data_IF_707903200154
#
_entry.id   IF_707903200154
#
_cell.length_a   1.000
_cell.length_b   1.000
_cell.length_c   1.000
_cell.angle_alpha   90.00
_cell.angle_beta   90.00
_cell.angle_gamma   90.00
#
_symmetry.space_group_name_H-M   'P 1'
#
loop_
_entity.id
_entity.type
_entity.pdbx_description
1 polymer ?
#
# COMPACT_ATOMS: atom_id res chain seq x y z
N UNK A 1 32.07 -6.98 -1.30
CA UNK A 1 30.76 -7.45 -1.11
C UNK A 1 29.43 -6.41 -0.86
N UNK A 2 28.78 -5.89 -1.68
CA UNK A 2 27.99 -5.07 -1.62
C UNK A 2 26.33 -4.89 -1.87
N UNK A 3 25.47 -4.75 -1.00
CA UNK A 3 24.17 -4.90 -1.46
C UNK A 3 24.08 -3.73 -2.18
N UNK A 4 22.99 -4.04 -3.82
CA UNK A 4 22.50 -3.55 -4.14
C UNK A 4 20.98 -3.20 -4.07
N UNK A 5 20.94 -1.70 -3.84
CA UNK A 5 19.82 -1.23 -3.22
C UNK A 5 19.46 -0.32 -4.56
N UNK A 6 17.81 -0.71 -4.65
CA UNK A 6 17.18 -0.17 -6.44
C UNK A 6 17.37 1.28 -6.19
N UNK A 7 17.23 2.39 -7.08
CA UNK A 7 17.17 3.14 -7.25
C UNK A 7 15.71 3.29 -7.94
N UNK A 8 14.16 4.12 -7.15
CA UNK A 8 13.31 4.48 -7.97
C UNK A 8 13.17 5.66 -8.29
N UNK A 9 12.27 6.01 -9.27
CA UNK A 9 12.19 7.13 -9.44
C UNK A 9 12.44 7.55 -10.90
N UNK A 10 12.50 7.96 -12.21
CA UNK A 10 11.85 8.50 -13.41
C UNK A 10 11.38 7.94 -14.23
N UNK A 11 10.50 7.89 -15.00
CA UNK A 11 9.60 7.70 -16.12
C UNK A 11 8.13 7.35 -16.28
N UNK A 12 7.41 8.43 -16.09
CA UNK A 12 5.92 8.20 -16.67
C UNK A 12 5.99 8.36 -18.21
N UNK A 13 5.76 7.39 -18.84
CA UNK A 13 6.07 7.50 -20.08
C UNK A 13 4.49 6.68 -20.61
N UNK A 14 3.03 7.62 -21.30
CA UNK A 14 2.00 6.75 -21.54
C UNK A 14 1.66 6.07 -23.16
N UNK A 15 0.97 4.82 -22.87
CA UNK A 15 1.26 4.00 -23.99
C UNK A 15 2.07 2.30 -23.51
N UNK A 16 2.71 2.92 -22.38
CA UNK A 16 2.70 1.67 -21.69
C UNK A 16 2.54 1.31 -20.42
N UNK A 17 1.70 0.66 -19.87
CA UNK A 17 0.80 0.59 -18.78
C UNK A 17 1.32 0.60 -17.31
N UNK A 18 1.91 1.87 -17.05
CA UNK A 18 2.73 2.80 -16.27
C UNK A 18 2.07 2.89 -15.24
N UNK A 19 0.36 2.94 -14.68
CA UNK A 19 0.07 2.07 -13.37
C UNK A 19 -0.01 1.21 -12.82
N UNK A 20 0.80 -0.33 -13.12
CA UNK A 20 1.10 -1.11 -12.95
C UNK A 20 2.47 -0.76 -12.32
N UNK A 21 3.07 -0.14 -10.70
CA UNK A 21 3.85 -0.54 -9.93
C UNK A 21 4.06 -1.94 -10.38
N UNK A 22 5.47 -2.18 -10.82
CA UNK A 22 5.73 -3.60 -10.84
C UNK A 22 5.82 -5.18 -9.72
N UNK A 23 4.35 -5.28 -10.14
CA UNK A 23 3.31 -6.10 -9.62
C UNK A 23 4.49 -7.29 -8.95
N UNK A 24 5.19 -7.07 -8.21
CA UNK A 24 6.03 -7.97 -7.54
C UNK A 24 5.12 -9.68 -6.97
N UNK A 25 4.14 -9.42 -7.20
CA UNK A 25 2.64 -10.49 -7.34
C UNK A 25 2.58 -10.81 -7.81
N UNK A 26 1.95 -12.20 -8.46
CA UNK A 26 1.04 -12.37 -9.30
C UNK A 26 -0.12 -11.80 -9.29
N UNK A 27 -1.59 -11.53 -10.35
CA UNK A 27 -2.71 -11.77 -9.93
C UNK A 27 -3.23 -12.36 -8.87
N UNK A 28 -4.14 -12.04 -7.65
CA UNK A 28 -4.54 -13.05 -7.04
C UNK A 28 -5.33 -14.70 -8.15
N UNK A 29 -5.81 -14.39 -8.79
CA UNK A 29 -6.67 -15.22 -9.45
C UNK A 29 -5.32 -16.45 -10.23
N UNK A 30 -3.73 -15.90 -10.31
CA UNK A 30 -3.25 -16.56 -10.42
C UNK A 30 -1.87 -17.07 -8.99
N UNK A 31 -1.90 -16.43 -8.08
CA UNK A 31 -1.14 -16.82 -6.72
C UNK A 31 -2.09 -17.99 -6.02
N UNK A 32 -3.26 -18.34 -5.97
CA UNK A 32 -4.07 -19.00 -5.47
C UNK A 32 -4.37 -20.47 -6.55
N UNK A 33 -4.51 -20.02 -7.75
CA UNK A 33 -4.46 -21.21 -8.91
C UNK A 33 -3.75 -22.65 -8.84
N UNK A 34 -4.34 -23.42 -9.07
CA UNK A 34 -4.25 -24.99 -8.92
C UNK A 34 -3.53 -24.82 -10.70
N UNK A 35 -3.70 -24.00 -11.13
CA UNK A 35 -3.73 -23.69 -12.33
C UNK A 35 -1.89 -23.35 -12.62
N UNK A 36 -1.60 -22.50 -12.03
CA UNK A 36 -0.05 -22.52 -12.24
C UNK A 36 0.65 -24.10 -11.81
N UNK A 37 0.33 -24.63 -10.81
CA UNK A 37 1.04 -25.97 -10.49
C UNK A 37 1.12 -27.01 -11.61
N UNK A 38 -0.34 -27.17 -12.57
CA UNK A 38 -0.21 -27.84 -13.63
C UNK A 38 0.61 -26.81 -15.20
N UNK A 39 0.82 -25.94 -14.83
CA UNK A 39 1.54 -25.07 -15.94
C UNK A 39 2.53 -26.03 -16.59
N UNK A 40 2.95 -26.20 -17.70
CA UNK A 40 3.58 -27.41 -18.23
C UNK A 40 5.09 -26.34 -17.74
N UNK A 41 6.20 -27.43 -17.91
CA UNK A 41 7.37 -26.93 -17.31
C UNK A 41 8.19 -26.03 -18.08
N UNK A 42 8.08 -24.70 -17.95
CA UNK A 42 8.63 -23.87 -19.20
C UNK A 42 9.33 -22.63 -18.31
N UNK A 43 10.09 -22.35 -19.42
CA UNK A 43 10.74 -20.69 -19.00
C UNK A 43 10.09 -19.46 -18.54
N UNK A 44 9.25 -19.60 -19.73
CA UNK A 44 8.77 -18.57 -20.03
C UNK A 44 6.67 -18.85 -20.18
N UNK A 45 6.08 -18.25 -19.55
CA UNK A 45 4.36 -18.45 -19.98
C UNK A 45 3.80 -17.07 -20.23
N UNK A 46 3.25 -17.09 -21.17
CA UNK A 46 2.15 -15.65 -21.28
C UNK A 46 1.00 -16.29 -21.27
N UNK A 47 0.06 -15.25 -20.51
CA UNK A 47 -1.22 -15.85 -19.98
C UNK A 47 -1.73 -14.57 -20.60
N UNK A 48 -3.33 -15.14 -21.01
CA UNK A 48 -4.16 -13.93 -21.10
C UNK A 48 -5.39 -14.16 -20.24
N UNK A 49 -5.38 -13.03 -19.42
CA UNK A 49 -6.32 -13.09 -18.31
C UNK A 49 -7.27 -11.90 -18.62
N UNK A 50 -8.78 -12.74 -19.01
CA UNK A 50 -9.82 -11.86 -19.56
C UNK A 50 -9.96 -10.70 -18.29
N UNK A 51 -10.25 -9.13 -18.07
CA UNK A 51 -9.95 -8.48 -17.61
C UNK A 51 -11.45 -8.98 -15.86
N UNK A 52 -12.42 -9.42 -16.87
CA UNK A 52 -13.23 -9.98 -16.03
C UNK A 52 -13.27 -10.55 -14.72
N UNK A 53 -12.19 -11.69 -14.96
CA UNK A 53 -11.61 -12.16 -13.84
C UNK A 53 -10.73 -12.14 -12.77
N UNK A 54 -10.46 -10.77 -12.51
CA UNK A 54 -9.68 -9.79 -11.80
C UNK A 54 -10.46 -9.10 -10.75
N UNK A 55 -10.37 -9.19 -9.28
CA UNK A 55 -11.15 -8.43 -8.37
C UNK A 55 -11.50 -7.15 -8.52
N UNK A 56 -12.32 -6.64 -7.96
CA UNK A 56 -12.80 -4.95 -8.65
C UNK A 56 -11.80 -3.88 -8.19
N UNK A 57 -10.78 -4.10 -6.91
CA UNK A 57 -9.82 -3.35 -6.33
C UNK A 57 -8.78 -3.58 -7.82
N UNK A 58 -8.55 -4.47 -8.71
CA UNK A 58 -7.63 -4.58 -9.30
C UNK A 58 -8.03 -4.15 -10.79
N UNK A 59 -9.15 -4.43 -10.95
CA UNK A 59 -10.14 -4.26 -12.16
C UNK A 59 -10.25 -2.31 -11.83
N UNK A 60 -10.39 -1.92 -10.72
CA UNK A 60 -10.32 -0.35 -11.27
C UNK A 60 -9.12 0.70 -11.30
N UNK A 61 -7.86 -0.43 -11.59
CA UNK A 61 -6.48 0.16 -11.81
C UNK A 61 -6.36 -0.02 -12.87
N UNK A 62 -7.26 -0.85 -13.60
CA UNK A 62 -6.89 -1.15 -15.42
C UNK A 62 -7.68 -0.95 -15.77
N UNK A 63 -7.35 0.53 -17.21
CA UNK A 63 -7.73 1.44 -18.00
C UNK A 63 -9.18 0.34 -18.37
N UNK A 64 -10.39 0.79 -18.25
CA UNK A 64 -12.02 0.48 -18.43
C UNK A 64 -12.06 -0.02 -19.89
N UNK A 65 -11.04 -0.12 -20.90
CA UNK A 65 -10.73 -0.29 -22.58
C UNK A 65 -10.10 -1.90 -22.37
N UNK A 66 -9.49 -2.66 -21.35
CA UNK A 66 -9.01 -3.77 -21.35
C UNK A 66 -9.86 -4.71 -21.62
N UNK A 67 -9.95 -5.99 -21.97
CA UNK A 67 -11.28 -6.38 -22.45
C UNK A 67 -10.06 -8.12 -21.53
N UNK A 68 -8.80 -8.10 -22.31
CA UNK A 68 -7.96 -9.03 -21.32
C UNK A 68 -6.43 -8.47 -21.30
N UNK A 69 -6.17 -8.55 -20.18
CA UNK A 69 -4.59 -8.70 -19.62
C UNK A 69 -3.99 -9.77 -20.20
N UNK A 70 -2.78 -9.04 -20.61
CA UNK A 70 -1.62 -10.13 -20.94
C UNK A 70 -0.42 -10.19 -20.00
N UNK A 71 0.13 -11.17 -19.69
CA UNK A 71 0.87 -11.03 -18.70
C UNK A 71 1.94 -12.24 -18.67
N UNK A 72 3.57 -11.91 -19.22
CA UNK A 72 4.43 -12.47 -19.20
C UNK A 72 5.07 -13.27 -17.50
N UNK A 73 4.94 -14.50 -17.60
CA UNK A 73 5.68 -15.03 -16.00
C UNK A 73 7.19 -15.53 -16.56
N UNK A 74 8.05 -14.99 -16.42
CA UNK A 74 9.55 -15.53 -16.35
C UNK A 74 10.14 -15.97 -15.56
N UNK A 75 10.69 -17.38 -15.02
CA UNK A 75 11.54 -18.01 -13.86
C UNK A 75 12.96 -17.78 -14.42
N UNK A 76 13.44 -16.43 -13.24
CA UNK A 76 14.66 -16.14 -13.48
C UNK A 76 15.26 -17.08 -12.75
N UNK A 77 16.62 -17.59 -13.41
CA UNK A 77 17.68 -18.37 -13.07
C UNK A 77 18.82 -17.13 -12.12
N UNK A 78 18.10 -17.29 -10.56
CA UNK A 78 18.58 -16.77 -9.48
C UNK A 78 19.29 -18.06 -8.26
N UNK A 79 20.01 -17.44 -7.58
CA UNK A 79 20.44 -18.75 -6.31
C UNK A 79 19.02 -18.48 -5.46
N UNK A 80 18.25 -17.48 -5.52
CA UNK A 80 17.29 -17.14 -4.13
C UNK A 80 16.33 -17.12 -4.83
N UNK A 81 14.86 -17.31 -4.76
CA UNK A 81 13.52 -17.03 -4.57
C UNK A 81 12.83 -16.30 -6.28
N UNK A 82 11.81 -17.06 -6.50
CA UNK A 82 10.74 -16.74 -7.47
C UNK A 82 10.36 -15.54 -7.76
N UNK A 83 11.60 -14.98 -8.37
CA UNK A 83 11.06 -13.55 -8.76
C UNK A 83 10.40 -13.52 -10.23
N UNK A 84 8.87 -12.66 -10.15
CA UNK A 84 8.31 -12.90 -11.61
C UNK A 84 8.46 -11.66 -11.57
N UNK A 85 8.52 -11.06 -13.01
CA UNK A 85 8.34 -9.98 -13.40
C UNK A 85 6.98 -9.93 -14.85
N UNK A 86 5.89 -9.27 -14.20
CA UNK A 86 5.06 -8.85 -15.52
C UNK A 86 5.47 -8.28 -15.98
N UNK A 87 5.14 -8.51 -17.72
CA UNK A 87 5.81 -7.43 -18.96
C UNK A 87 4.75 -7.41 -19.92
N UNK A 88 4.17 -6.25 -20.15
CA UNK A 88 3.07 -6.06 -20.57
C UNK A 88 3.23 -6.38 -21.54
N UNK A 89 2.67 -7.76 -22.68
CA UNK A 89 3.19 -7.84 -23.98
C UNK A 89 2.47 -6.44 -25.11
N UNK A 90 3.67 -5.90 -25.81
CA UNK A 90 3.21 -5.16 -27.05
C UNK A 90 2.24 -5.67 -28.04
N UNK A 91 1.42 -4.57 -27.49
CA UNK A 91 -0.05 -5.07 -28.37
C UNK A 91 0.36 -5.14 -30.15
N UNK A 92 0.37 -6.72 -30.36
CA UNK A 92 0.97 -6.78 -31.95
C UNK A 92 0.59 -5.69 -32.43
N UNK A 93 1.19 -5.05 -34.01
CA UNK A 93 0.78 -4.15 -33.99
C UNK A 93 -0.16 -4.87 -35.36
N UNK A 94 -1.49 -5.20 -34.88
CA UNK A 94 -2.48 -5.19 -35.51
C UNK A 94 -3.01 -4.26 -35.97
N UNK A 95 -2.89 -4.22 -37.55
CA UNK A 95 -3.40 -3.06 -38.28
C UNK A 95 -4.93 -2.59 -37.87
N UNK A 96 -4.96 -1.76 -36.57
CA UNK A 96 -6.28 -1.35 -35.72
C UNK A 96 -7.10 -0.94 -37.23
N UNK A 97 -7.93 -1.36 -37.40
CA UNK A 97 -9.01 -1.00 -39.12
C UNK A 97 -9.13 0.06 -39.01
N UNK A 98 -9.01 1.54 -39.35
CA UNK A 98 -9.30 2.43 -39.63
C UNK A 98 -9.07 3.41 -38.70
N UNK A 99 -8.03 3.89 -37.72
CA UNK A 99 -8.28 5.06 -37.33
C UNK A 99 -8.30 6.23 -38.20
N UNK A 100 -9.17 7.17 -38.04
CA UNK A 100 -9.46 8.32 -39.41
C UNK A 100 -7.93 9.07 -38.94
N UNK A 101 -7.49 9.75 -40.25
CA UNK A 101 -6.11 10.19 -39.98
C UNK A 101 -6.36 11.81 -39.10
N UNK A 102 -7.70 12.02 -39.43
CA UNK A 102 -7.68 13.86 -38.25
C UNK A 102 -7.75 13.21 -37.00
N UNK A 103 -8.00 12.39 -36.32
CA UNK A 103 -8.29 11.95 -35.43
C UNK A 103 -6.91 11.54 -34.85
N UNK A 104 -6.37 10.71 -35.72
CA UNK A 104 -4.99 10.43 -34.91
C UNK A 104 -3.85 11.36 -34.94
N UNK A 105 -3.60 12.22 -35.99
CA UNK A 105 -3.16 14.00 -35.60
C UNK A 105 -3.57 14.23 -34.62
N UNK A 106 -4.83 14.50 -34.31
CA UNK A 106 -5.55 15.31 -33.05
C UNK A 106 -5.03 14.90 -31.32
N UNK A 107 -4.68 13.30 -31.42
CA UNK A 107 -4.37 12.64 -30.54
C UNK A 107 -2.78 12.82 -30.46
N UNK A 108 -2.15 12.43 -31.39
CA UNK A 108 -0.54 12.94 -31.32
C UNK A 108 -0.10 14.70 -30.78
N UNK A 109 -0.73 15.33 -31.38
CA UNK A 109 -0.46 17.04 -31.66
C UNK A 109 -0.99 16.79 -29.67
N UNK A 110 -2.21 16.34 -29.02
CA UNK A 110 -2.66 16.00 -27.66
C UNK A 110 -1.15 15.27 -26.58
N UNK A 111 -0.56 14.04 -27.18
CA UNK A 111 0.46 13.64 -26.08
C UNK A 111 1.70 14.44 -26.89
N UNK A 112 1.79 15.47 -27.43
CA UNK A 112 3.07 16.15 -27.35
C UNK A 112 2.40 17.24 -26.28
N UNK A 113 1.28 18.07 -26.78
CA UNK A 113 1.19 18.98 -25.32
C UNK A 113 1.53 18.23 -24.26
N UNK A 114 0.72 17.50 -24.12
CA UNK A 114 1.15 16.65 -22.38
C UNK A 114 2.22 16.15 -22.14
N UNK A 115 3.00 15.76 -23.03
CA UNK A 115 4.84 15.27 -22.80
C UNK A 115 5.24 16.62 -22.18
N UNK A 116 4.86 18.04 -23.21
CA UNK A 116 5.52 19.02 -23.18
C UNK A 116 5.55 19.61 -21.68
N UNK A 117 4.35 19.45 -21.18
CA UNK A 117 3.86 20.30 -20.13
C UNK A 117 4.30 19.27 -19.23
N UNK A 118 4.69 17.98 -19.15
CA UNK A 118 5.35 17.29 -17.85
C UNK A 118 6.82 17.50 -17.66
N UNK A 119 6.99 17.85 -19.04
CA UNK A 119 8.64 18.37 -19.21
C UNK A 119 8.59 20.01 -18.68
N UNK A 120 7.74 20.63 -18.94
CA UNK A 120 7.91 22.02 -18.01
C UNK A 120 7.60 22.09 -16.09
N UNK A 121 7.07 21.01 -16.33
CA UNK A 121 6.85 21.13 -14.54
C UNK A 121 7.99 20.20 -13.68
N UNK A 122 8.95 19.23 -14.80
CA UNK A 122 9.78 18.85 -14.25
C UNK A 122 11.17 20.00 -14.08
N UNK A 123 11.12 20.73 -15.12
CA UNK A 123 11.89 21.42 -15.39
C UNK A 123 12.09 22.91 -14.28
N UNK A 124 10.66 23.28 -13.77
CA UNK A 124 10.65 24.31 -12.50
C UNK A 124 10.62 23.42 -11.61
N UNK A 125 10.53 21.86 -10.70
CA UNK A 125 10.86 21.30 -10.15
C UNK A 125 12.46 21.12 -9.65
N UNK A 126 12.93 21.10 -10.83
CA UNK A 126 14.98 21.21 -11.00
C UNK A 126 15.20 22.20 -10.88
N UNK A 127 14.58 23.54 -10.97
CA UNK A 127 15.10 24.70 -10.68
C UNK A 127 15.42 24.84 -9.50
N UNK A 128 14.30 24.11 -8.59
CA UNK A 128 14.34 24.27 -7.06
C UNK A 128 15.42 23.68 -6.22
N UNK A 129 16.46 22.96 -7.31
CA UNK A 129 17.83 22.08 -6.83
C UNK A 129 18.49 22.90 -7.21
N UNK A 130 18.82 23.70 -7.96
CA UNK A 130 19.90 24.47 -8.48
C UNK A 130 20.47 24.13 -9.58
N UNK A 131 19.74 23.27 -10.26
CA UNK A 131 19.66 22.63 -11.68
C UNK A 131 19.57 23.94 -13.07
N UNK A 132 19.90 24.00 -13.88
CA UNK A 132 20.07 25.24 -14.65
C UNK A 132 18.87 24.60 -15.80
N UNK A 133 17.54 25.48 -15.99
CA UNK A 133 16.05 24.74 -16.47
C UNK A 133 16.47 24.95 -18.46
N UNK A 134 17.15 26.21 -18.83
CA UNK A 134 17.58 26.16 -19.69
C UNK A 134 18.72 24.90 -20.33
N UNK A 135 19.50 24.90 -19.84
CA UNK A 135 20.31 23.72 -19.97
C UNK A 135 19.98 22.29 -19.92
N UNK A 136 18.86 21.87 -18.67
CA UNK A 136 18.08 21.00 -19.12
C UNK A 136 17.45 20.89 -20.56
N UNK A 137 16.66 21.85 -20.56
CA UNK A 137 15.28 22.03 -21.87
C UNK A 137 16.57 21.79 -22.90
N UNK A 138 17.64 22.27 -23.11
CA UNK A 138 18.39 22.21 -24.65
C UNK A 138 18.86 20.83 -24.46
N UNK A 139 19.17 20.23 -23.45
CA UNK A 139 20.26 18.87 -23.62
C UNK A 139 18.52 18.12 -23.63
N UNK A 140 17.24 18.16 -23.34
CA UNK A 140 15.98 17.31 -23.68
C UNK A 140 15.87 17.17 -25.17
N UNK A 141 15.69 18.69 -25.20
CA UNK A 141 15.60 18.74 -27.18
C UNK A 141 16.64 18.26 -27.92
N UNK A 142 17.94 18.17 -27.38
CA UNK A 142 19.33 17.73 -28.44
C UNK A 142 18.82 16.42 -28.47
N UNK A 143 18.34 15.22 -27.10
CA UNK A 143 18.57 13.99 -27.61
C UNK A 143 17.43 13.39 -27.75
N UNK A 144 15.88 13.92 -27.68
CA UNK A 144 14.93 13.47 -28.42
C UNK A 144 14.69 13.03 -29.80
N UNK A 145 14.25 11.50 -29.92
CA UNK A 145 14.35 10.90 -30.86
C UNK A 145 15.72 10.61 -31.42
N UNK A 146 17.44 10.51 -30.51
CA UNK A 146 17.81 10.21 -30.22
C UNK A 146 18.20 8.37 -29.82
N UNK A 147 18.66 7.50 -30.61
CA UNK A 147 19.07 6.57 -29.63
C UNK A 147 19.79 6.74 -28.57
N UNK A 148 19.58 6.58 -26.81
CA UNK A 148 20.47 6.92 -25.67
C UNK A 148 21.31 5.56 -25.53
N UNK A 149 22.25 5.51 -25.07
CA UNK A 149 22.79 4.21 -24.30
C UNK A 149 22.44 4.21 -22.95
N UNK A 150 21.60 3.54 -22.45
CA UNK A 150 20.83 3.68 -21.12
C UNK A 150 22.07 3.42 -20.59
N UNK A 151 22.70 2.11 -20.62
CA UNK A 151 23.77 1.66 -19.97
C UNK A 151 24.78 3.25 -19.39
N UNK A 152 25.53 3.26 -20.63
CA UNK A 152 26.48 4.44 -20.60
C UNK A 152 26.14 5.70 -20.21
N UNK A 153 24.60 5.90 -19.86
CA UNK A 153 24.01 7.01 -18.96
C UNK A 153 23.63 6.99 -18.05
N UNK A 154 23.70 5.85 -17.06
CA UNK A 154 23.19 5.53 -16.03
C UNK A 154 24.91 5.50 -15.18
N UNK A 155 25.67 5.09 -16.15
CA UNK A 155 26.77 5.41 -15.30
C UNK A 155 27.31 6.92 -15.34
N UNK A 156 27.09 7.27 -15.93
CA UNK A 156 27.50 8.82 -16.37
C UNK A 156 26.87 9.81 -15.18
N UNK A 157 25.55 9.32 -14.70
CA UNK A 157 24.46 9.67 -14.25
C UNK A 157 24.46 9.31 -13.05
N UNK A 158 24.98 8.59 -12.58
CA UNK A 158 25.42 7.74 -10.75
C UNK A 158 26.64 8.23 -10.84
N UNK A 159 27.67 9.02 -11.40
CA UNK A 159 28.50 9.75 -10.92
C UNK A 159 28.80 11.19 -10.72
N UNK A 160 27.90 11.51 -11.95
CA UNK A 160 27.48 12.95 -11.55
C UNK A 160 26.47 13.49 -10.53
N UNK A 161 25.51 12.68 -10.26
CA UNK A 161 24.47 12.46 -9.30
C UNK A 161 25.17 12.08 -7.62
N UNK A 162 26.06 11.49 -7.97
CA UNK A 162 26.61 11.39 -6.07
C UNK A 162 27.18 12.68 -6.23
N UNK A 163 27.98 13.53 -6.84
CA UNK A 163 28.87 14.36 -6.51
C UNK A 163 28.10 15.70 -6.16
N UNK A 164 27.12 15.81 -7.43
CA UNK A 164 25.65 16.86 -7.38
C UNK A 164 24.87 16.48 -5.70
N UNK A 165 24.57 15.60 -5.30
CA UNK A 165 23.99 15.26 -4.19
C UNK A 165 24.97 15.53 -3.01
N UNK A 166 26.29 14.96 -2.86
CA UNK A 166 27.21 15.61 -1.81
C UNK A 166 27.84 16.97 -1.64
N UNK A 167 27.37 17.98 -2.40
CA UNK A 167 27.16 19.53 -2.75
C UNK A 167 26.04 19.76 -2.10
N UNK A 168 25.36 19.40 -2.44
CA UNK A 168 23.75 20.13 -2.00
C UNK A 168 23.56 19.29 -0.26
N UNK A 169 23.97 18.26 -0.18
CA UNK A 169 24.07 17.86 1.33
C UNK A 169 24.80 18.68 2.59
N UNK A 170 26.13 18.92 1.97
CA UNK A 170 26.67 19.91 2.47
C UNK A 170 26.61 21.02 2.35
N UNK A 171 25.53 21.92 1.39
CA UNK A 171 24.90 23.52 1.43
C UNK A 171 23.67 23.06 2.59
N UNK A 172 22.99 22.15 2.64
CA UNK A 172 22.24 22.26 2.97
C UNK A 172 22.36 21.46 4.85
N UNK A 173 23.10 20.77 5.32
CA UNK A 173 23.68 21.00 6.28
C UNK A 173 24.37 22.11 6.65
N UNK A 174 25.45 23.00 6.53
CA UNK A 174 26.08 24.43 6.42
C UNK A 174 24.34 25.03 6.88
N UNK A 175 23.15 25.52 5.96
CA UNK A 175 22.37 26.11 6.05
C UNK A 175 21.35 25.72 6.93
N UNK A 176 21.41 24.22 7.41
CA UNK A 176 20.82 23.83 8.60
C UNK A 176 20.88 24.57 9.73
N UNK A 177 22.55 24.10 10.22
CA UNK A 177 23.44 24.47 11.04
C UNK A 177 23.31 26.28 11.65
N UNK A 178 23.18 26.78 10.43
CA UNK A 178 22.98 28.52 10.38
C UNK A 178 21.80 28.91 10.46
N UNK A 179 20.35 28.27 10.40
CA UNK A 179 19.25 28.44 11.00
C UNK A 179 19.21 27.71 12.28
N UNK A 180 19.50 26.97 12.88
CA UNK A 180 19.19 26.42 14.24
C UNK A 180 20.24 27.45 15.08
N UNK A 181 21.32 28.08 14.77
CA UNK A 181 22.37 28.62 15.51
C UNK A 181 21.55 30.22 15.56
N UNK A 182 20.94 30.50 14.00
CA UNK A 182 19.78 31.63 14.24
C UNK A 182 18.68 31.97 15.21
N UNK A 183 17.92 30.71 14.56
CA UNK A 183 16.83 30.28 15.60
C UNK A 183 17.00 30.32 17.07
N UNK A 184 17.97 30.38 17.67
CA UNK A 184 18.24 29.89 18.51
C UNK A 184 18.18 31.35 19.48
N UNK A 185 18.22 32.14 18.95
CA UNK A 185 18.25 33.77 19.27
C UNK A 185 17.27 34.43 18.73
N UNK A 186 16.34 33.67 18.58
CA UNK A 186 14.68 34.59 18.39
C UNK A 186 13.93 34.64 19.59
N UNK A 187 13.12 36.09 19.89
CA UNK A 187 12.66 35.72 21.18
C UNK A 187 11.39 34.63 21.20
N UNK A 188 11.35 33.83 22.18
CA UNK A 188 10.69 32.87 22.36
C UNK A 188 10.75 31.87 22.33
N UNK A 189 12.02 31.75 21.67
CA UNK A 189 12.06 30.10 21.59
C UNK A 189 13.31 29.99 22.55
N UNK A 190 12.90 28.61 22.95
CA UNK A 190 13.64 27.73 24.37
C UNK A 190 14.59 26.71 23.92
N UNK A 191 15.52 26.78 24.35
CA UNK A 191 16.35 25.84 23.76
C UNK A 191 16.76 24.60 24.92
N UNK A 192 16.36 23.36 24.84
CA UNK A 192 16.28 22.29 25.74
C UNK A 192 17.91 21.69 25.96
N UNK A 193 18.68 21.42 27.12
CA UNK A 193 19.84 20.74 27.73
C UNK A 193 20.22 19.68 26.50
N UNK A 194 19.35 18.96 25.57
CA UNK A 194 19.72 17.79 24.70
C UNK A 194 19.65 18.27 23.07
N UNK A 195 19.97 19.98 23.17
CA UNK A 195 19.89 21.01 21.61
C UNK A 195 18.31 20.91 20.97
N UNK A 196 17.70 20.41 21.73
CA UNK A 196 16.48 20.59 20.93
C UNK A 196 15.91 22.26 20.99
N UNK A 197 15.26 22.71 19.94
CA UNK A 197 14.63 24.46 20.29
C UNK A 197 13.61 24.17 19.87
N UNK A 198 12.85 25.10 20.66
CA UNK A 198 10.92 25.10 20.79
C UNK A 198 10.55 26.51 20.32
N UNK A 199 8.97 26.68 20.16
CA UNK A 199 8.11 27.79 20.19
C UNK A 199 7.36 27.25 20.91
N UNK A 200 6.39 27.85 21.90
CA UNK A 200 4.97 27.65 21.81
C UNK A 200 3.89 28.67 21.81
N UNK A 201 2.94 28.68 20.88
CA UNK A 201 1.88 29.75 20.70
C UNK A 201 0.76 29.82 21.43
N UNK A 202 0.71 30.85 22.63
CA UNK A 202 -0.42 30.65 23.91
C UNK A 202 -1.93 30.91 23.16
N UNK A 203 -3.09 30.80 22.93
CA UNK A 203 -4.26 30.91 22.78
C UNK A 203 -4.36 32.25 23.97
N UNK A 204 -5.00 33.15 22.93
CA UNK A 204 -5.08 34.70 24.04
C UNK A 204 -6.37 33.91 24.78
N UNK A 205 -7.17 33.41 24.64
CA UNK A 205 -8.43 33.12 25.59
C UNK A 205 -8.34 32.12 26.47
N UNK A 206 -6.73 31.66 27.07
CA UNK A 206 -6.28 31.24 27.94
C UNK A 206 -6.50 29.45 27.90
N UNK A 207 -7.48 29.08 26.55
CA UNK A 207 -7.56 26.95 26.37
C UNK A 207 -6.44 26.31 25.95
N UNK A 208 -4.82 27.08 26.90
CA UNK A 208 -4.10 25.86 26.64
C UNK A 208 -3.98 24.81 27.00
N UNK A 209 -3.42 23.64 26.47
CA UNK A 209 -3.77 21.79 26.68
C UNK A 209 -2.08 21.93 26.90
N UNK A 210 -1.94 20.92 27.54
CA UNK A 210 -0.41 20.06 27.73
C UNK A 210 -0.31 19.59 26.66
N UNK A 211 0.68 19.00 26.18
CA UNK A 211 1.45 18.87 24.99
C UNK A 211 1.10 17.61 24.29
N UNK A 212 0.83 16.58 25.77
CA UNK A 212 0.52 14.84 26.14
C UNK A 212 -0.96 14.69 25.26
N UNK A 213 -1.63 16.23 25.53
CA UNK A 213 -3.42 16.07 24.93
C UNK A 213 -3.49 15.99 23.48
N UNK A 214 -2.21 15.82 22.35
CA UNK A 214 -2.72 16.55 21.04
C UNK A 214 -2.53 15.32 20.48
N UNK A 215 -3.42 15.02 19.24
CA UNK A 215 -3.46 13.53 18.48
C UNK A 215 -3.02 13.92 17.44
N UNK A 216 -2.87 15.06 16.78
CA UNK A 216 -2.08 15.32 15.46
C UNK A 216 -0.69 16.06 15.69
N UNK A 217 0.33 15.94 14.92
CA UNK A 217 1.30 16.24 14.27
C UNK A 217 1.83 16.10 13.33
N UNK A 218 3.05 17.00 12.28
CA UNK A 218 3.66 17.04 11.49
C UNK A 218 4.82 16.98 12.01
N UNK A 219 5.85 16.06 11.19
CA UNK A 219 7.45 15.91 11.32
C UNK A 219 7.65 16.60 9.59
N UNK A 220 8.46 17.93 9.52
CA UNK A 220 8.91 17.80 8.60
C UNK A 220 10.28 18.07 8.72
N UNK A 221 11.63 18.59 7.19
CA UNK A 221 12.68 18.92 7.22
C UNK A 221 12.85 20.20 7.85
N UNK A 222 14.06 20.76 7.99
CA UNK A 222 13.88 22.34 7.98
C UNK A 222 13.62 22.78 6.68
N UNK A 223 13.86 22.33 5.62
CA UNK A 223 13.00 23.39 4.44
C UNK A 223 11.77 23.06 3.99
N UNK A 224 11.24 22.26 4.88
CA UNK A 224 9.78 21.59 4.25
C UNK A 224 9.12 20.56 3.46
N UNK A 225 10.27 20.55 2.75
CA UNK A 225 10.22 19.54 1.54
C UNK A 225 9.36 18.29 1.36
N UNK A 226 10.13 17.80 2.84
CA UNK A 226 9.36 16.11 3.37
C UNK A 226 8.75 16.51 4.40
N UNK A 227 7.11 16.41 4.42
CA UNK A 227 6.32 16.17 5.39
C UNK A 227 5.49 14.83 5.87
N UNK A 228 6.12 14.53 7.16
CA UNK A 228 4.99 13.52 7.94
C UNK A 228 3.85 13.76 8.84
N UNK A 229 2.49 13.34 8.02
CA UNK A 229 1.53 13.57 9.12
C UNK A 229 1.55 11.96 10.13
N UNK A 230 1.54 12.74 11.67
CA UNK A 230 1.59 11.72 12.34
C UNK A 230 0.23 11.85 13.21
N UNK A 231 -0.08 10.36 12.98
CA UNK A 231 -1.42 10.22 13.45
C UNK A 231 -1.33 9.32 15.04
N UNK A 232 -2.07 9.15 16.03
CA UNK A 232 -1.55 8.53 17.83
C UNK A 232 -0.11 8.31 17.63
N UNK A 233 0.93 9.75 17.50
CA UNK A 233 1.87 9.79 18.33
C UNK A 233 2.01 9.79 19.66
N UNK A 234 2.80 9.76 20.43
CA UNK A 234 3.21 10.01 21.70
C UNK A 234 4.35 10.94 22.08
N UNK A 235 4.02 12.11 22.66
CA UNK A 235 5.05 13.17 22.79
C UNK A 235 6.47 12.98 23.39
N UNK A 236 6.22 11.68 24.32
CA UNK A 236 7.36 11.40 24.89
C UNK A 236 8.60 10.93 24.14
N UNK A 237 8.16 9.97 23.34
CA UNK A 237 8.73 9.44 22.24
C UNK A 237 9.65 10.46 21.29
N UNK A 238 9.06 11.81 21.26
CA UNK A 238 9.48 12.71 20.65
C UNK A 238 10.72 13.69 21.26
N UNK A 239 10.01 14.25 22.42
CA UNK A 239 10.85 14.86 23.46
C UNK A 239 11.18 14.34 25.08
N UNK A 240 11.62 13.12 24.99
CA UNK A 240 11.63 12.18 25.51
C UNK A 240 11.42 12.84 27.30
N UNK A 241 12.04 12.65 28.40
CA UNK A 241 11.52 13.36 29.54
C UNK A 241 11.05 15.01 29.73
N UNK A 242 11.94 15.26 28.48
CA UNK A 242 11.79 16.79 28.41
C UNK A 242 10.38 17.32 28.27
N UNK A 243 9.19 16.21 27.34
CA UNK A 243 7.94 16.21 27.59
C UNK A 243 7.11 16.92 28.65
N UNK A 244 7.43 16.27 29.85
CA UNK A 244 6.66 17.07 31.05
C UNK A 244 6.96 18.70 31.00
N UNK A 245 8.05 19.17 31.04
CA UNK A 245 8.74 20.25 31.13
C UNK A 245 8.17 21.00 30.00
N UNK A 246 7.68 21.06 29.02
CA UNK A 246 6.65 21.67 27.88
C UNK A 246 5.36 22.61 28.28
N UNK A 247 5.79 23.74 28.56
CA UNK A 247 4.74 24.59 29.25
C UNK A 247 3.34 24.47 27.87
N UNK A 248 2.20 24.75 28.80
CA UNK A 248 0.99 24.33 28.10
C UNK A 248 0.67 25.54 26.65
N UNK A 249 -0.16 25.47 25.54
CA UNK A 249 -0.47 26.32 24.65
C UNK A 249 -1.19 25.84 23.35
N UNK A 250 -1.25 26.56 22.25
CA UNK A 250 -2.15 26.63 21.43
C UNK A 250 -1.32 25.41 20.21
N UNK A 251 -0.22 25.84 20.03
CA UNK A 251 0.80 25.43 19.16
C UNK A 251 2.37 25.40 19.34
N UNK A 252 2.70 24.07 19.29
CA UNK A 252 4.27 23.91 19.39
C UNK A 252 5.18 23.72 18.25
N UNK A 253 6.13 24.42 17.81
CA UNK A 253 6.95 24.05 16.78
C UNK A 253 8.54 23.87 17.56
N UNK A 254 9.12 22.44 17.14
CA UNK A 254 10.47 22.00 17.83
C UNK A 254 11.42 21.89 16.45
N UNK A 255 12.43 22.37 16.47
CA UNK A 255 13.50 21.81 16.18
C UNK A 255 14.23 21.12 16.91
N UNK A 256 14.27 19.93 16.25
CA UNK A 256 14.61 18.33 17.31
C UNK A 256 15.97 17.98 16.46
N UNK A 257 17.51 18.01 17.38
CA UNK A 257 18.40 17.47 16.43
C UNK A 257 17.84 15.98 16.06
N UNK A 258 18.42 15.12 14.99
CA UNK A 258 17.88 13.70 14.31
C UNK A 258 18.40 12.92 15.49
N UNK A 259 19.61 12.39 15.73
CA UNK A 259 20.31 12.44 16.71
C UNK A 259 19.96 11.91 17.97
N UNK A 260 18.79 13.07 18.44
CA UNK A 260 17.82 13.04 20.00
C UNK A 260 16.72 12.03 19.93
N UNK A 261 16.65 11.68 18.71
CA UNK A 261 15.27 10.49 18.55
C UNK A 261 15.46 9.25 18.96
N UNK A 262 14.91 8.66 19.26
CA UNK A 262 15.51 6.96 19.72
C UNK A 262 15.52 5.80 18.23
N UNK A 263 16.37 5.45 18.18
CA UNK A 263 16.73 4.48 17.08
C UNK A 263 15.17 4.03 16.23
N UNK A 264 14.32 3.14 16.74
CA UNK A 264 13.16 3.29 16.28
C UNK A 264 12.52 4.03 15.07
N UNK A 265 12.39 5.45 15.69
CA UNK A 265 11.82 6.91 14.98
C UNK A 265 13.21 6.94 14.35
N UNK A 266 14.01 7.01 14.05
CA UNK A 266 14.91 6.90 13.01
C UNK A 266 15.16 5.89 11.93
N UNK A 267 15.11 4.56 12.19
CA UNK A 267 15.10 3.47 11.44
C UNK A 267 13.69 3.87 10.37
N UNK A 268 12.09 4.60 11.35
CA UNK A 268 11.00 4.91 10.29
C UNK A 268 11.20 6.24 9.35
N UNK A 269 11.81 7.08 10.10
CA UNK A 269 12.08 8.11 9.16
C UNK A 269 13.08 8.02 7.81
N UNK A 270 14.07 7.26 8.55
CA UNK A 270 15.33 6.46 7.26
C UNK A 270 14.58 6.22 6.48
N UNK A 271 13.36 4.97 6.37
CA UNK A 271 12.45 4.55 5.31
C UNK A 271 11.36 5.15 4.72
N UNK A 272 11.23 6.26 5.18
CA UNK A 272 10.32 7.55 4.56
C UNK A 272 11.04 8.35 3.88
N UNK A 273 12.01 8.76 4.70
CA UNK A 273 12.81 9.83 3.94
C UNK A 273 14.12 9.26 3.12
N UNK A 274 14.31 9.47 1.70
CA UNK A 274 15.29 9.27 0.81
C UNK A 274 17.01 9.48 1.74
N UNK A 275 17.13 10.66 2.87
CA UNK A 275 17.85 11.90 3.33
C UNK A 275 18.03 11.87 4.47
N UNK A 276 18.58 11.58 5.50
CA UNK A 276 18.64 11.36 6.84
C UNK A 276 18.80 13.27 7.10
N UNK A 277 18.17 13.72 7.47
CA UNK A 277 18.37 15.37 8.18
C UNK A 277 19.45 15.48 9.19
N UNK A 278 19.86 16.56 9.99
CA UNK A 278 20.60 16.77 10.46
C UNK A 278 19.76 17.10 11.79
N UNK A 279 18.62 17.97 11.39
CA UNK A 279 17.51 18.39 12.60
C UNK A 279 15.92 18.09 11.81
N UNK A 280 15.19 17.77 12.44
CA UNK A 280 13.49 17.54 11.94
C UNK A 280 12.99 18.80 12.82
N UNK A 281 11.38 19.06 11.94
CA UNK A 281 10.93 19.96 12.30
C UNK A 281 9.76 19.24 12.86
N UNK A 282 9.39 19.70 14.21
CA UNK A 282 7.81 18.59 14.76
C UNK A 282 7.13 19.70 14.86
N UNK A 283 6.18 19.98 14.42
CA UNK A 283 5.38 20.83 14.62
C UNK A 283 3.72 20.19 15.33
N UNK A 284 3.16 20.49 16.07
CA UNK A 284 1.19 20.04 16.34
C UNK A 284 0.63 21.45 16.92
N UNK A 285 -0.59 20.97 16.87
CA UNK A 285 -1.94 22.17 17.36
C UNK A 285 -2.88 20.94 18.15
N UNK A 286 -2.93 22.20 19.36
CA UNK A 286 -4.73 21.17 20.06
C UNK A 286 -5.64 21.74 19.21
N UNK A 287 -5.90 20.70 18.87
CA UNK A 287 -7.56 20.39 17.97
C UNK A 287 -8.65 21.10 19.02
N UNK A 288 -9.08 22.24 17.72
CA UNK A 288 -9.95 23.12 17.97
C UNK A 288 -10.82 22.43 19.35
N UNK A 289 -11.46 21.92 20.00
CA UNK A 289 -12.32 21.46 20.56
C UNK A 289 -13.34 21.78 20.17
N UNK A 290 -14.17 21.30 19.30
CA UNK A 290 -15.23 21.98 18.52
C UNK A 290 -15.78 21.97 19.65
N UNK A 291 -16.56 23.75 19.47
CA UNK A 291 -17.11 24.53 20.70
C UNK A 291 -18.65 23.98 20.33
N UNK A 292 -19.08 22.64 20.85
CA UNK A 292 -20.28 22.09 21.24
C UNK A 292 -21.17 23.42 21.84
N UNK A 293 -21.58 24.44 21.28
CA UNK A 293 -22.21 25.14 21.65
C UNK A 293 -23.34 24.88 22.88
N UNK A 294 -23.37 24.91 23.76
CA UNK A 294 -24.59 24.49 25.04
C UNK A 294 -26.25 25.16 23.99
N UNK A 295 -26.87 24.04 23.71
CA UNK A 295 -27.89 24.32 22.98
C UNK A 295 -28.60 25.40 23.38
N UNK A 296 -28.27 26.14 23.01
CA UNK A 296 -29.45 27.51 22.70
C UNK A 296 -30.50 26.82 20.93
N UNK A 297 -31.33 26.07 21.38
CA UNK A 297 -32.54 25.94 20.48
C UNK A 297 -33.69 27.47 20.82
N UNK A 298 -33.23 28.47 20.01
CA UNK A 298 -33.92 29.43 19.60
C UNK A 298 -33.85 30.08 18.26
N UNK A 299 -34.71 29.49 17.43
CA UNK A 299 -35.27 30.56 16.06
C UNK A 299 -34.28 30.83 15.34
N UNK A 300 -33.35 30.30 14.52
CA UNK A 300 -32.54 30.82 13.44
C UNK A 300 -32.81 30.19 12.34
N UNK A 301 -34.27 30.47 11.64
CA UNK A 301 -34.56 30.39 9.71
C UNK A 301 -32.96 30.81 8.99
N UNK A 302 -32.76 30.17 7.92
CA UNK A 302 -31.95 30.74 6.73
C UNK A 302 -30.37 30.50 6.83
N UNK A 303 -30.16 29.38 6.36
CA UNK A 303 -29.09 30.26 5.55
C UNK A 303 -28.11 28.29 5.14
N UNK A 304 -28.14 28.03 3.87
CA UNK A 304 -27.89 27.57 2.98
C UNK A 304 -26.38 26.40 3.79
N UNK A 305 -25.84 25.14 3.83
CA UNK A 305 -24.55 25.19 4.06
C UNK A 305 -23.63 24.72 3.28
N UNK A 306 -22.01 25.63 3.36
CA UNK A 306 -21.59 25.61 2.31
C UNK A 306 -20.92 24.52 1.52
N UNK A 307 -21.00 24.07 0.57
CA UNK A 307 -20.27 23.01 0.08
C UNK A 307 -19.07 22.74 0.40
N UNK A 308 -18.80 21.63 1.06
CA UNK A 308 -18.13 20.93 1.66
C UNK A 308 -16.82 20.26 -0.11
N UNK A 309 -15.72 20.61 0.31
CA UNK A 309 -14.79 20.28 -0.63
C UNK A 309 -14.31 18.99 -0.23
N UNK A 310 -14.77 18.25 -1.59
CA UNK A 310 -15.10 16.64 -1.48
C UNK A 310 -12.97 16.54 -2.40
N UNK A 311 -12.35 16.54 -1.78
CA UNK A 311 -10.99 16.25 -2.56
C UNK A 311 -10.74 14.51 -2.14
N UNK A 312 -11.88 13.94 -1.72
CA UNK A 312 -11.58 12.37 -1.68
C UNK A 312 -11.80 11.44 -3.24
N UNK A 313 -10.36 12.01 -4.04
CA UNK A 313 -10.46 11.59 -6.09
C UNK A 313 -10.77 10.12 -5.18
N UNK A 314 -11.04 8.97 -4.18
CA UNK A 314 -11.58 7.89 -3.92
C UNK A 314 -12.70 7.62 -3.65
N UNK A 315 -13.78 7.62 -4.50
CA UNK A 315 -15.13 7.40 -4.63
C UNK A 315 -14.86 6.53 -3.78
N UNK A 316 -15.39 5.61 -2.61
CA UNK A 316 -15.85 4.69 -1.99
C UNK A 316 -16.43 3.65 -3.15
N UNK A 317 -16.47 2.71 -3.67
CA UNK A 317 -17.16 1.85 -4.73
C UNK A 317 -18.42 2.05 -4.05
N UNK A 318 -19.86 1.82 -5.11
CA UNK A 318 -20.94 2.09 -4.86
C UNK A 318 -21.23 0.69 -3.80
N UNK A 319 -22.36 0.59 -2.81
CA UNK A 319 -22.33 -0.92 -2.17
C UNK A 319 -23.25 -1.81 -3.22
N UNK A 320 -22.52 -2.98 -3.18
CA UNK A 320 -23.18 -4.11 -3.59
C UNK A 320 -24.29 -4.57 -3.45
N UNK A 321 -25.37 -4.78 -4.38
CA UNK A 321 -26.63 -4.86 -4.38
C UNK A 321 -26.77 -6.58 -3.87
N UNK A 322 -28.11 -7.18 -3.43
CA UNK A 322 -28.24 -8.44 -3.41
C UNK A 322 -28.41 -9.27 -4.50
N UNK A 323 -28.56 -9.33 -5.92
CA UNK A 323 -28.53 -9.26 -6.93
C UNK A 323 -27.15 -9.91 -7.60
N UNK A 324 -26.65 -8.68 -7.62
CA UNK A 324 -24.68 -8.65 -8.21
C UNK A 324 -24.07 -9.60 -6.91
N UNK A 325 -24.36 -9.64 -5.58
CA UNK A 325 -23.76 -10.39 -4.83
C UNK A 325 -24.49 -12.06 -5.66
N UNK A 326 -25.34 -12.08 -5.46
CA UNK A 326 -25.57 -13.44 -5.47
C UNK A 326 -25.09 -14.29 -7.52
N UNK A 327 -25.51 -13.52 -8.02
CA UNK A 327 -24.57 -13.70 -9.55
C UNK A 327 -23.38 -13.59 -9.59
N UNK A 328 -22.61 -12.86 -8.63
CA UNK A 328 -21.15 -13.37 -8.21
C UNK A 328 -20.76 -14.67 -7.21
N UNK A 329 -21.52 -14.78 -6.54
CA UNK A 329 -21.45 -15.79 -5.77
C UNK A 329 -22.15 -17.46 -6.62
N UNK A 330 -22.90 -17.41 -8.03
CA UNK A 330 -23.14 -18.32 -8.24
C UNK A 330 -22.44 -18.30 -9.84
N UNK A 331 -21.54 -17.52 -10.14
CA UNK A 331 -19.92 -17.58 -11.21
C UNK A 331 -18.79 -17.89 -10.30
N UNK A 332 -18.95 -17.67 -9.25
CA UNK A 332 -18.03 -18.32 -8.19
C UNK A 332 -17.73 -19.99 -8.24
N UNK A 333 -19.37 -20.12 -7.77
CA UNK A 333 -19.16 -21.75 -8.07
C UNK A 333 -19.06 -22.51 -9.03
N UNK A 334 -19.29 -22.12 -10.09
CA UNK A 334 -19.81 -22.58 -11.67
C UNK A 334 -18.22 -22.42 -12.02
N UNK A 335 -17.33 -21.92 -11.14
CA UNK A 335 -15.56 -21.78 -11.87
C UNK A 335 -15.02 -22.54 -10.79
N UNK A 336 -15.93 -22.52 -9.29
CA UNK A 336 -14.96 -23.68 -8.30
C UNK A 336 -15.14 -24.81 -9.20
N UNK A 337 -16.16 -24.97 -9.26
CA UNK A 337 -16.36 -26.78 -10.03
C UNK A 337 -16.01 -27.19 -11.43
N UNK A 338 -15.59 -26.09 -11.66
CA UNK A 338 -14.23 -26.43 -13.34
C UNK A 338 -12.66 -26.48 -12.84
N UNK A 339 -12.74 -26.44 -11.31
CA UNK A 339 -11.05 -26.40 -10.65
C UNK A 339 -10.85 -28.19 -10.39
N UNK A 340 -9.43 -28.93 -10.70
CA UNK A 340 -8.99 -30.02 -10.75
C UNK A 340 -9.35 -29.96 -9.35
N UNK A 341 -9.64 -31.11 -8.70
CA UNK A 341 -9.89 -31.60 -7.46
C UNK A 341 -11.21 -30.83 -6.46
N UNK A 342 -11.78 -30.17 -6.81
CA UNK A 342 -13.43 -29.70 -6.34
C UNK A 342 -14.37 -31.00 -5.49
N UNK A 343 -14.19 -31.32 -4.83
CA UNK A 343 -15.43 -31.95 -4.27
C UNK A 343 -16.50 -31.19 -3.19
N UNK A 344 -17.68 -31.75 -3.76
CA UNK A 344 -18.81 -31.28 -3.06
C UNK A 344 -19.21 -32.43 -2.32
N UNK A 345 -19.42 -32.24 -0.69
CA UNK A 345 -19.82 -32.63 0.53
C UNK A 345 -21.49 -33.11 0.46
N UNK A 346 -22.01 -34.18 0.94
CA UNK A 346 -23.60 -33.92 0.93
C UNK A 346 -24.46 -33.11 1.76
N UNK A 347 -23.56 -32.52 2.46
CA UNK A 347 -24.30 -31.27 2.91
C UNK A 347 -23.97 -29.74 2.27
N UNK A 348 -23.48 -29.90 0.77
CA UNK A 348 -23.26 -28.93 0.00
C UNK A 348 -22.73 -28.01 0.24
N UNK A 349 -21.50 -28.44 0.75
CA UNK A 349 -20.31 -27.46 1.31
C UNK A 349 -19.10 -28.38 0.22
N UNK A 350 -18.67 -27.07 -1.01
CA UNK A 350 -17.54 -26.98 -1.95
C UNK A 350 -16.25 -27.41 -1.04
N UNK A 351 -15.59 -28.11 -1.03
CA UNK A 351 -14.03 -27.82 -1.08
C UNK A 351 -12.92 -28.26 -2.33
N UNK A 352 -12.13 -27.22 -2.29
CA UNK A 352 -10.09 -27.94 -2.56
C UNK A 352 -9.21 -27.70 -1.54
N UNK A 353 -8.28 -28.18 -2.09
CA UNK A 353 -7.42 -28.22 -1.49
C UNK A 353 -5.73 -28.42 -2.31
N UNK A 354 -4.68 -27.63 -1.96
CA UNK A 354 -3.22 -27.30 -2.71
C UNK A 354 -2.28 -28.44 -1.65
N UNK A 355 -1.62 -29.51 -2.49
CA UNK A 355 -0.67 -30.38 -1.98
C UNK A 355 0.86 -29.77 -2.11
N UNK A 356 1.41 -29.90 -1.06
CA UNK A 356 3.28 -29.10 -1.27
C UNK A 356 3.77 -30.23 -2.10
N UNK A 357 4.18 -29.94 -2.93
CA UNK A 357 4.66 -31.07 -3.80
C UNK A 357 6.09 -32.11 -3.14
N UNK A 358 6.35 -30.94 -2.23
CA UNK A 358 7.81 -31.57 -1.20
C UNK A 358 7.75 -32.59 -0.40
N UNK A 359 5.98 -32.62 0.00
CA UNK A 359 5.74 -33.52 0.96
C UNK A 359 5.38 -33.61 2.14
N UNK A 360 5.43 -31.78 2.28
CA UNK A 360 5.07 -31.18 3.70
C UNK A 360 3.69 -30.82 3.77
N UNK A 361 2.80 -31.52 3.50
CA UNK A 361 1.12 -31.91 3.59
C UNK A 361 0.88 -32.19 5.02
N UNK A 362 0.11 -31.36 5.71
CA UNK A 362 -0.43 -32.29 6.92
C UNK A 362 -2.07 -32.91 6.96
N UNK A 363 -2.42 -33.10 8.15
CA UNK A 363 -3.96 -33.39 8.41
C UNK A 363 -4.51 -31.51 8.45
N UNK A 364 -5.86 -32.09 8.05
CA UNK A 364 -6.21 -30.59 8.62
C UNK A 364 -6.74 -30.20 10.03
N UNK A 365 -7.11 -31.55 10.97
CA UNK A 365 -6.54 -31.65 12.31
C UNK A 365 -5.44 -30.57 12.99
N UNK A 366 -4.48 -30.36 12.18
CA UNK A 366 -3.32 -29.92 12.50
C UNK A 366 -3.14 -28.49 11.90
N UNK A 367 -4.18 -27.86 11.63
CA UNK A 367 -4.51 -26.91 10.92
C UNK A 367 -3.55 -25.25 11.51
N UNK A 368 -2.62 -24.41 11.74
CA UNK A 368 -2.35 -23.38 12.30
C UNK A 368 -3.04 -22.33 11.78
N UNK A 369 -3.41 -21.82 10.72
CA UNK A 369 -4.14 -20.77 10.61
C UNK A 369 -5.44 -20.71 10.09
N UNK A 370 -7.07 -20.37 10.03
CA UNK A 370 -8.06 -19.88 9.73
C UNK A 370 -8.07 -18.44 9.45
N UNK A 371 -8.49 -18.96 7.68
CA UNK A 371 -8.99 -17.00 7.58
C UNK A 371 -10.63 -17.16 6.83
N UNK A 372 -11.48 -16.44 7.47
CA UNK A 372 -13.02 -16.03 6.78
C UNK A 372 -12.76 -14.83 5.43
N UNK A 373 -13.09 -15.27 4.59
CA UNK A 373 -13.49 -14.16 3.68
C UNK A 373 -15.26 -14.14 2.85
N UNK A 374 -15.64 -13.33 2.03
CA UNK A 374 -16.16 -12.88 1.62
C UNK A 374 -16.48 -13.83 -0.38
N UNK A 375 -17.21 -14.41 -0.58
CA UNK A 375 -17.11 -14.64 -2.36
C UNK A 375 -16.08 -13.61 -2.80
N UNK A 376 -16.53 -12.31 -2.93
CA UNK A 376 -16.07 -11.06 -3.34
C UNK A 376 -14.78 -10.84 -2.58
N UNK A 377 -13.68 -11.18 -2.30
CA UNK A 377 -12.83 -11.00 -1.38
C UNK A 377 -12.28 -9.89 -0.36
N UNK A 378 -13.73 -9.65 0.46
CA UNK A 378 -13.76 -8.75 1.29
C UNK A 378 -12.90 -9.47 2.62
N UNK A 379 -11.80 -9.46 3.04
CA UNK A 379 -11.55 -9.96 4.19
C UNK A 379 -11.99 -10.22 5.42
N UNK A 380 -13.11 -11.30 6.02
CA UNK A 380 -13.93 -10.80 7.11
C UNK A 380 -13.40 -10.61 8.26
N UNK A 381 -11.52 -11.00 8.61
CA UNK A 381 -10.75 -10.89 9.58
C UNK A 381 -10.32 -12.27 9.84
N UNK A 382 -8.83 -12.25 9.83
CA UNK A 382 -8.73 -13.92 10.69
C UNK A 382 -9.21 -14.24 11.97
N UNK A 383 -9.35 -15.07 12.32
CA UNK A 383 -8.99 -15.77 13.54
C UNK A 383 -7.90 -16.24 13.72
N UNK A 384 -7.11 -15.58 14.83
CA UNK A 384 -5.60 -15.60 14.22
C UNK A 384 -5.50 -16.83 14.97
N UNK A 385 -4.06 -17.15 15.11
CA UNK A 385 -2.85 -18.80 14.87
C UNK A 385 -3.46 -19.58 15.74
N UNK A 386 -3.93 -20.66 15.33
CA UNK A 386 -5.33 -21.31 16.12
C UNK A 386 -3.70 -22.62 17.40
N UNK A 387 -3.91 -21.95 18.30
CA UNK A 387 -3.16 -23.00 19.25
C UNK A 387 -3.66 -24.87 18.91
N UNK A 388 -2.76 -25.11 18.54
CA UNK A 388 -2.60 -26.76 18.56
C UNK A 388 -3.51 -27.83 19.08
N UNK A 389 -3.42 -27.42 20.13
CA UNK A 389 -4.70 -28.18 21.14
C UNK A 389 -5.84 -27.97 20.94
N UNK A 390 -6.36 -26.56 20.48
CA UNK A 390 -7.49 -26.16 20.12
C UNK A 390 -8.09 -25.77 18.82
N UNK A 391 -7.37 -26.66 17.58
CA UNK A 391 -7.64 -26.43 16.28
C UNK A 391 -8.46 -27.13 16.06
N UNK A 392 -9.31 -28.27 17.17
CA UNK A 392 -10.38 -28.75 17.04
C UNK A 392 -11.63 -27.82 17.22
N UNK A 393 -11.50 -27.07 17.89
CA UNK A 393 -12.76 -26.04 18.69
C UNK A 393 -12.94 -25.36 17.64
N UNK A 394 -11.94 -24.62 16.30
CA UNK A 394 -11.64 -23.84 15.86
C UNK A 394 -11.99 -24.48 13.84
N UNK A 395 -12.53 -25.69 14.04
CA UNK A 395 -13.19 -26.36 12.23
C UNK A 395 -14.59 -26.25 12.31
N UNK A 396 -14.97 -24.86 11.27
CA UNK A 396 -16.73 -25.68 11.42
C UNK A 396 -17.24 -26.56 11.34
N UNK A 397 -18.16 -26.25 12.22
CA UNK A 397 -18.81 -27.81 12.75
C UNK A 397 -19.27 -29.13 11.81
N UNK A 398 -19.57 -27.86 10.37
CA UNK A 398 -20.36 -29.14 9.22
C UNK A 398 -19.63 -29.36 8.94
N UNK A 399 -18.19 -29.47 8.54
CA UNK A 399 -17.08 -30.42 8.65
C UNK A 399 -16.66 -31.51 8.96
N UNK A 400 -16.75 -31.44 10.55
CA UNK A 400 -16.63 -32.83 11.08
C UNK A 400 -17.02 -33.74 10.86
N UNK A 401 -18.25 -34.42 9.99
CA UNK A 401 -18.31 -36.06 9.69
C UNK A 401 -17.20 -36.33 8.46
N UNK A 402 -16.45 -34.75 8.40
CA UNK A 402 -15.64 -35.26 7.23
C UNK A 402 -14.29 -35.33 7.17
N UNK A 403 -14.20 -34.74 8.04
CA UNK A 403 -12.48 -34.66 8.29
C UNK A 403 -11.37 -35.89 8.41
N UNK A 404 -12.27 -37.26 8.72
CA UNK A 404 -10.88 -38.19 8.54
C UNK A 404 -11.18 -38.14 7.01
N UNK A 405 -11.96 -38.29 6.08
CA UNK A 405 -11.83 -38.32 4.88
C UNK A 405 -11.20 -37.17 3.87
N UNK A 406 -10.76 -36.01 4.60
CA UNK A 406 -10.26 -35.37 3.69
C UNK A 406 -8.66 -35.76 3.31
N UNK A 407 -8.14 -35.32 2.26
CA UNK A 407 -6.92 -35.35 1.95
C UNK A 407 -6.03 -34.66 2.69
N UNK A 408 -4.87 -35.39 2.81
CA UNK A 408 -3.52 -34.31 3.50
C UNK A 408 -3.45 -33.17 2.54
N UNK A 409 -3.07 -32.09 2.84
CA UNK A 409 -3.01 -30.91 2.38
C UNK A 409 -2.21 -29.83 2.79
N UNK A 410 -0.89 -28.89 2.28
CA UNK A 410 -0.40 -27.50 2.86
C UNK A 410 -2.09 -26.59 3.05
N UNK A 411 -3.15 -26.43 2.36
CA UNK A 411 -3.87 -25.83 2.36
C UNK A 411 -5.80 -26.22 2.24
N UNK A 412 -6.00 -25.80 2.59
CA UNK A 412 -7.55 -26.04 1.97
C UNK A 412 -8.33 -24.84 1.97
N UNK A 413 -9.44 -25.12 1.35
CA UNK A 413 -10.49 -23.80 0.95
C UNK A 413 -12.32 -24.60 0.95
N UNK A 414 -12.81 -23.77 1.50
CA UNK A 414 -13.64 -24.42 1.58
C UNK A 414 -15.25 -23.71 1.51
N UNK A 415 -16.09 -23.70 0.19
CA UNK A 415 -17.18 -22.80 0.37
C UNK A 415 -17.98 -23.25 1.19
N UNK A 416 -18.71 -23.18 2.29
CA UNK A 416 -19.45 -23.09 3.28
C UNK A 416 -20.98 -21.96 2.46
N UNK A 417 -21.85 -22.80 2.69
CA UNK A 417 -23.27 -22.58 2.46
C UNK A 417 -23.58 -21.52 3.25
N UNK A 418 -24.24 -20.56 3.38
CA UNK A 418 -24.44 -19.52 4.55
C UNK A 418 -25.94 -20.15 5.71
N UNK A 419 -26.76 -20.86 5.09
CA UNK A 419 -27.90 -21.47 5.89
C UNK A 419 -27.38 -22.22 6.97
N UNK A 420 -26.03 -23.07 6.77
CA UNK A 420 -25.12 -23.92 7.53
C UNK A 420 -24.43 -23.16 8.58
N UNK A 421 -24.08 -21.43 8.44
CA UNK A 421 -23.40 -20.66 9.20
C UNK A 421 -24.18 -20.38 10.55
N UNK A 422 -23.73 -20.53 11.96
CA UNK A 422 -24.55 -19.91 12.80
C UNK A 422 -25.07 -18.37 12.41
N UNK A 423 -26.55 -17.88 12.81
CA UNK A 423 -27.07 -16.62 12.02
C UNK A 423 -26.01 -15.50 12.85
N UNK A 424 -25.89 -15.48 13.88
CA UNK A 424 -25.12 -14.41 14.97
C UNK A 424 -23.53 -14.37 14.21
N UNK A 425 -23.12 -15.37 13.61
CA UNK A 425 -21.85 -14.67 13.11
C UNK A 425 -21.80 -14.49 11.38
N UNK A 426 -23.03 -14.80 11.13
CA UNK A 426 -23.50 -14.18 9.70
C UNK A 426 -24.31 -12.55 9.76
N UNK A 427 -24.68 -12.39 10.96
CA UNK A 427 -25.03 -10.88 11.34
C UNK A 427 -23.97 -10.23 10.96
N UNK A 428 -22.49 -10.48 11.45
CA UNK A 428 -21.46 -9.76 11.69
C UNK A 428 -20.99 -9.81 10.19
N UNK A 429 -21.07 -11.08 9.18
CA UNK A 429 -20.60 -10.28 8.16
C UNK A 429 -21.78 -9.72 6.99
N UNK A 430 -22.92 -9.86 7.16
CA UNK A 430 -23.91 -8.81 6.87
C UNK A 430 -24.10 -7.40 7.01
N UNK A 431 -23.31 -6.92 8.26
CA UNK A 431 -23.08 -5.78 8.36
C UNK A 431 -21.86 -5.59 8.44
N UNK A 432 -21.03 -6.01 7.80
CA UNK A 432 -19.68 -5.49 7.66
C UNK A 432 -19.54 -5.27 5.61
N UNK A 433 -20.16 -5.95 5.10
CA UNK A 433 -20.45 -6.28 3.86
C UNK A 433 -21.82 -5.46 2.95
N UNK A 434 -22.51 -4.89 4.02
CA UNK A 434 -24.12 -3.93 4.10
C UNK A 434 -24.78 -5.25 3.45
N UNK A 435 -24.90 -6.60 2.80
CA UNK A 435 -25.42 -7.36 2.32
C UNK A 435 -25.53 -8.75 2.69
N UNK A 436 -26.13 -10.04 2.88
CA UNK A 436 -25.93 -11.31 3.54
C UNK A 436 -25.74 -11.78 2.38
N UNK A 437 -24.26 -12.26 2.38
CA UNK A 437 -23.79 -13.50 1.89
C UNK A 437 -24.86 -15.36 1.70
N UNK A 438 -24.46 -15.49 0.34
CA UNK A 438 -25.06 -17.05 0.49
C UNK A 438 -23.98 -18.18 0.90
N UNK A 439 -22.86 -17.71 0.40
CA UNK A 439 -21.75 -18.55 0.91
C UNK A 439 -20.57 -17.71 1.57
N UNK A 440 -19.78 -18.82 2.38
CA UNK A 440 -18.65 -18.13 3.48
C UNK A 440 -17.64 -18.77 2.51
N UNK A 441 -16.21 -18.16 2.49
CA UNK A 441 -14.88 -18.89 1.91
C UNK A 441 -13.93 -18.90 3.22
N UNK A 442 -14.11 -19.95 3.47
CA UNK A 442 -12.87 -21.03 5.05
C UNK A 442 -11.27 -21.02 4.05
N UNK A 443 -10.47 -20.54 4.28
CA UNK A 443 -9.18 -21.08 3.88
C UNK A 443 -8.22 -21.59 5.24
N UNK A 444 -7.94 -22.51 5.25
CA UNK A 444 -7.27 -23.47 6.40
C UNK A 444 -5.37 -23.66 6.02
N UNK A 445 -4.73 -23.19 6.54
CA UNK A 445 -3.35 -23.71 6.22
C UNK A 445 -2.34 -24.59 7.53
N UNK A 446 -2.19 -25.18 6.71
CA UNK A 446 -1.07 -26.74 8.08
C UNK A 446 0.38 -25.87 7.68
N UNK A 447 0.94 -25.46 9.40
CA UNK A 447 2.49 -25.60 9.01
C UNK A 447 2.93 -26.53 9.84
N UNK A 448 4.25 -27.04 9.09
CA UNK A 448 5.01 -28.07 10.06
C UNK A 448 5.03 -27.47 11.16
N UNK A 449 5.57 -28.34 12.25
CA UNK A 449 5.79 -28.42 13.56
C UNK A 449 7.53 -27.18 13.30
N UNK A 450 8.02 -25.80 14.02
CA UNK A 450 8.60 -25.70 14.08
C UNK A 450 9.64 -27.00 14.61
N UNK A 451 10.62 -27.19 14.05
CA UNK A 451 11.75 -28.49 14.84
C UNK A 451 12.19 -28.27 16.37
N UNK A 452 12.28 -27.03 16.42
CA UNK A 452 12.67 -26.35 17.67
C UNK A 452 11.83 -26.93 19.34
N UNK A 453 10.15 -27.02 18.19
CA UNK A 453 9.12 -27.57 19.37
C UNK A 453 9.85 -29.26 20.15
N UNK A 454 9.99 -29.62 19.01
CA UNK A 454 10.64 -31.14 19.63
C UNK A 454 11.67 -31.27 20.48
N UNK A 455 12.74 -30.27 20.76
CA UNK A 455 13.54 -30.46 22.13
C UNK A 455 13.12 -30.20 22.90
N UNK A 456 11.79 -29.41 23.37
CA UNK A 456 11.25 -29.24 24.77
C UNK A 456 10.29 -29.84 25.07
N UNK A 457 9.83 -31.49 24.63
CA UNK A 457 8.91 -32.45 24.77
C UNK A 457 9.41 -33.58 25.28
N UNK A 458 10.96 -33.92 25.31
CA UNK A 458 11.44 -34.83 25.77
C UNK A 458 12.19 -34.72 27.37
#
# INVERSE_FOLDING_TARGET
MGSLKRASTLGRFFGSVSGLAAIHSLPPILQYSTALQNMPKGREWTLYIPVRLLPPNERAQIENSASVLVCTICKKQGENEKEYSVQPIPASRGTYAHIPAALSRRFAESQGKLTAAFAQASFKEMAAKDIDPALARAAFIAYIGKDIDAEALDHEYKETILRYDAIHKTRETARDKRFIEENAKKPGVTVLANGIQYTVEKDPEGRNITIDKIQTAALSTISGNDTLHLNNFRVQDIFGDAADSLPPGKKWTACIPFGVLDESRQSSLKAVWEKQPEYVVFTCEAAETDSTSPDTDADIEDDAPAAQPSDSIFASPPPIDANTLASEEAEFLKMNALTPNVTVLDNGVQYSYIIDPKGNNGSILDVDIMEARALTGESLGSIGFLDRSAAKAHLHPELWPYIDALPKAKQWFFCIPSHLINPKSLDKYTQKIGVRPNYILYTYEWSPPKENDAEQSE
#
